data_IF_406366053262
#
_entry.id   IF_406366053262
#
_cell.length_a   1.000
_cell.length_b   1.000
_cell.length_c   1.000
_cell.angle_alpha   90.00
_cell.angle_beta   90.00
_cell.angle_gamma   90.00
#
_symmetry.space_group_name_H-M   'P 1'
#
loop_
_entity.id
_entity.type
_entity.pdbx_description
1 polymer ?
#
# COMPACT_ATOMS: atom_id res chain seq x y z
N UNK A 1 -18.25 -17.67 -10.81
CA UNK A 1 -17.60 -16.39 -11.19
C UNK A 1 -16.62 -15.91 -9.31
N UNK A 2 -15.58 -15.59 -9.48
CA UNK A 2 -15.22 -15.91 -7.72
C UNK A 2 -15.62 -14.37 -7.36
N UNK A 3 -16.15 -14.14 -5.92
CA UNK A 3 -16.73 -13.01 -5.65
C UNK A 3 -15.45 -11.74 -5.67
N UNK A 4 -16.14 -10.65 -5.75
CA UNK A 4 -15.35 -9.46 -6.15
C UNK A 4 -14.43 -9.44 -4.91
N UNK A 5 -13.08 -8.69 -5.67
CA UNK A 5 -12.09 -8.49 -4.10
C UNK A 5 -12.76 -7.78 -3.21
N UNK A 6 -11.93 -7.84 -1.70
CA UNK A 6 -11.66 -6.94 -0.51
C UNK A 6 -10.71 -5.74 -1.09
N UNK A 7 -11.27 -4.65 -0.57
CA UNK A 7 -9.90 -3.80 -0.50
C UNK A 7 -9.73 -3.28 1.14
N UNK A 8 -8.50 -3.06 1.63
CA UNK A 8 -8.01 -2.84 2.71
C UNK A 8 -7.15 -1.47 2.04
N UNK A 9 -7.47 0.12 2.53
CA UNK A 9 -7.33 0.99 2.29
C UNK A 9 -6.15 2.20 3.99
N UNK A 10 -4.91 2.11 3.77
CA UNK A 10 -4.36 2.82 4.78
C UNK A 10 -4.38 4.21 4.33
N UNK A 11 -4.49 5.26 5.24
CA UNK A 11 -4.23 6.79 4.65
C UNK A 11 -5.29 7.34 4.04
N UNK A 12 -6.70 6.54 4.15
CA UNK A 12 -7.59 7.00 3.81
C UNK A 12 -8.07 8.28 4.16
N UNK A 13 -7.90 8.89 5.08
CA UNK A 13 -7.88 10.75 5.75
C UNK A 13 -6.69 11.44 5.00
N UNK A 14 -5.40 10.86 4.82
CA UNK A 14 -4.77 12.00 3.82
C UNK A 14 -4.86 12.21 2.72
N UNK A 15 -4.42 13.69 1.97
CA UNK A 15 -4.58 14.22 0.64
C UNK A 15 -4.72 13.29 -0.45
N UNK A 16 -3.39 11.99 -0.55
CA UNK A 16 -3.82 11.13 -1.87
C UNK A 16 -4.52 9.65 -1.49
N UNK A 17 -4.58 9.74 0.10
CA UNK A 17 -5.18 8.40 0.26
C UNK A 17 -7.04 8.60 0.08
N UNK A 18 -7.26 9.91 0.17
CA UNK A 18 -8.70 10.24 0.59
C UNK A 18 -9.09 10.82 -0.94
N UNK A 19 -8.00 11.13 -2.11
CA UNK A 19 -8.44 11.22 -3.25
C UNK A 19 -8.65 9.79 -3.87
N UNK A 20 -7.70 8.69 -3.48
CA UNK A 20 -7.92 7.31 -4.22
C UNK A 20 -9.69 7.00 -3.34
N UNK A 21 -9.85 7.11 -2.16
CA UNK A 21 -10.83 6.75 -1.31
C UNK A 21 -12.24 7.21 -2.40
N UNK A 22 -12.16 8.56 -2.52
CA UNK A 22 -13.40 9.33 -3.41
C UNK A 22 -13.61 9.08 -4.88
N UNK A 23 -12.46 8.30 -5.11
CA UNK A 23 -12.47 8.24 -6.74
C UNK A 23 -12.94 6.11 -6.85
N UNK A 24 -12.37 5.85 -5.97
CA UNK A 24 -12.81 4.21 -6.00
C UNK A 24 -13.85 4.38 -5.57
N UNK A 25 -14.69 5.22 -4.89
CA UNK A 25 -16.32 5.07 -4.51
C UNK A 25 -17.26 6.22 -5.48
N UNK A 26 -16.95 7.04 -6.34
CA UNK A 26 -17.09 7.51 -7.65
C UNK A 26 -17.23 6.67 -8.70
N UNK A 27 -16.57 5.21 -8.54
CA UNK A 27 -16.57 4.10 -9.41
C UNK A 27 -18.08 3.60 -9.68
N UNK A 28 -19.05 3.52 -10.87
CA UNK A 28 -20.21 3.65 -11.03
C UNK A 28 -20.26 2.12 -11.01
N UNK A 29 -19.71 1.20 -11.29
CA UNK A 29 -19.77 -0.28 -11.72
C UNK A 29 -18.34 -1.17 -10.86
N UNK A 30 -18.22 -0.69 -9.54
CA UNK A 30 -16.89 -1.16 -9.12
C UNK A 30 -16.92 -2.90 -8.97
N UNK A 31 -15.07 -3.24 -9.62
CA UNK A 31 -15.38 -4.17 -9.71
C UNK A 31 -15.30 -5.20 -8.09
N UNK A 32 -14.77 -4.27 -7.46
CA UNK A 32 -14.51 -4.48 -6.05
C UNK A 32 -15.94 -4.57 -4.74
N UNK A 33 -15.88 -5.43 -4.13
CA UNK A 33 -16.72 -5.53 -2.43
C UNK A 33 -16.75 -4.37 -2.13
N UNK A 34 -17.25 -3.20 -1.79
CA UNK A 34 -18.31 -2.60 -0.60
C UNK A 34 -18.90 -3.74 0.45
N UNK A 35 -18.19 -2.80 2.10
CA UNK A 35 -17.60 -1.70 2.33
C UNK A 35 -15.63 -2.01 2.07
N UNK A 36 -15.51 -0.47 1.57
CA UNK A 36 -13.62 -0.67 1.65
C UNK A 36 -13.25 0.00 3.07
N UNK A 37 -12.45 -1.35 3.26
CA UNK A 37 -12.36 -1.41 5.07
C UNK A 37 -10.74 -0.39 5.03
N UNK A 38 -11.16 1.09 5.67
CA UNK A 38 -10.45 2.09 6.07
C UNK A 38 -9.33 1.92 7.55
N UNK A 39 -8.04 1.70 7.61
CA UNK A 39 -7.13 1.75 8.88
C UNK A 39 -7.33 3.28 9.08
N UNK A 40 -7.99 3.48 10.26
CA UNK A 40 -7.72 4.91 10.95
C UNK A 40 -7.39 5.37 12.20
N UNK A 41 -6.30 6.49 12.82
CA UNK A 41 -5.74 6.23 13.50
C UNK A 41 -6.73 7.26 14.68
N UNK A 42 -7.83 7.94 14.48
CA UNK A 42 -8.65 8.58 15.06
C UNK A 42 -10.23 8.13 15.11
N UNK A 43 -11.05 8.02 16.38
CA UNK A 43 -12.65 8.04 15.99
C UNK A 43 -13.10 8.95 15.55
N UNK A 44 -12.39 10.39 15.62
CA UNK A 44 -13.43 11.65 14.73
C UNK A 44 -13.23 11.47 13.49
N UNK A 45 -12.03 11.38 13.06
CA UNK A 45 -12.05 10.66 11.44
C UNK A 45 -12.56 9.34 11.11
N UNK A 46 -12.68 8.67 11.91
CA UNK A 46 -13.83 7.78 11.37
C UNK A 46 -15.51 7.75 11.50
N UNK A 47 -15.60 8.98 12.74
CA UNK A 47 -17.01 9.52 12.68
C UNK A 47 -17.48 10.40 10.97
N UNK A 48 -16.23 11.25 11.20
CA UNK A 48 -16.46 11.88 9.58
C UNK A 48 -16.51 11.23 8.39
N UNK A 49 -15.50 10.12 8.01
CA UNK A 49 -15.57 9.09 7.00
C UNK A 49 -17.25 8.31 6.73
N UNK A 50 -17.52 8.25 7.59
CA UNK A 50 -18.48 7.63 8.03
C UNK A 50 -19.93 8.65 7.75
N UNK A 51 -20.12 9.70 8.18
CA UNK A 51 -21.20 10.83 8.11
C UNK A 51 -20.55 10.80 6.60
N UNK A 52 -19.75 10.84 6.09
CA UNK A 52 -19.39 11.72 4.81
C UNK A 52 -20.30 10.73 3.47
N UNK A 53 -19.08 9.06 3.78
CA UNK A 53 -19.62 8.51 2.94
C UNK A 53 -20.61 7.18 3.03
N UNK A 54 -21.51 7.09 4.43
CA UNK A 54 -22.01 6.24 5.24
C UNK A 54 -21.68 4.59 5.13
N UNK A 55 -22.20 3.80 6.27
CA UNK A 55 -21.40 2.75 6.65
C UNK A 55 -22.07 1.44 6.18
N UNK A 56 -22.44 1.65 4.83
CA UNK A 56 -22.78 0.37 3.80
C UNK A 56 -21.32 0.81 2.55
N UNK A 57 -20.67 2.08 2.69
CA UNK A 57 -19.45 1.58 1.62
C UNK A 57 -18.58 2.37 2.32
N UNK A 58 -18.20 2.34 3.17
CA UNK A 58 -16.99 2.22 4.06
C UNK A 58 -17.24 1.53 5.44
N UNK A 59 -16.07 1.19 5.81
CA UNK A 59 -15.56 0.56 7.19
C UNK A 59 -14.22 0.90 7.62
N UNK A 60 -14.51 2.33 8.83
CA UNK A 60 -13.64 2.55 9.17
C UNK A 60 -13.25 1.64 10.50
N UNK A 61 -11.94 0.99 10.71
CA UNK A 61 -11.24 0.60 11.32
C UNK A 61 -10.32 0.85 11.94
N UNK A 62 -10.36 0.67 13.13
CA UNK A 62 -9.41 1.64 14.39
C UNK A 62 -8.22 0.95 14.49
N UNK A 63 -6.75 1.80 14.57
CA UNK A 63 -5.72 1.11 14.76
C UNK A 63 -4.84 2.34 15.78
N UNK A 64 -3.83 1.60 15.73
CA UNK A 64 -2.93 2.61 16.85
C UNK A 64 -1.45 2.93 16.13
N UNK A 65 -1.85 3.21 14.54
CA UNK A 65 -0.77 3.60 13.48
C UNK A 65 0.31 2.99 12.93
N UNK A 66 1.13 3.32 12.61
CA UNK A 66 2.01 2.83 11.78
C UNK A 66 2.79 0.83 12.62
N UNK A 67 2.86 1.52 14.32
CA UNK A 67 3.56 0.70 14.47
C UNK A 67 3.09 -0.04 15.71
N UNK A 68 1.32 0.02 15.13
CA UNK A 68 0.39 -1.19 15.14
C UNK A 68 0.26 -2.21 14.07
N UNK A 69 1.29 -3.35 14.11
CA UNK A 69 1.83 -3.92 13.19
C UNK A 69 0.55 -5.10 13.60
N UNK A 70 0.50 -5.23 14.99
CA UNK A 70 -0.68 -6.56 15.03
C UNK A 70 -2.13 -5.95 14.34
N UNK A 71 -2.43 -4.87 14.34
CA UNK A 71 -3.81 -4.77 14.13
C UNK A 71 -3.73 -4.41 12.19
N UNK A 72 -2.71 -4.13 11.91
CA UNK A 72 -2.38 -3.99 10.65
C UNK A 72 -2.61 -5.45 10.13
N UNK A 73 -1.98 -6.37 10.23
CA UNK A 73 -2.19 -7.74 9.94
C UNK A 73 -3.09 -8.37 10.44
N UNK A 74 -3.34 -8.22 10.85
CA UNK A 74 -5.08 -8.61 11.38
C UNK A 74 -6.11 -8.13 10.65
N UNK A 75 -6.02 -6.87 10.18
CA UNK A 75 -6.93 -6.56 8.94
C UNK A 75 -6.86 -6.70 7.68
N UNK A 76 -5.75 -6.77 7.41
CA UNK A 76 -5.03 -6.99 6.10
C UNK A 76 -5.54 -9.03 6.16
N UNK A 77 -5.45 -9.52 6.80
CA UNK A 77 -5.90 -10.64 6.86
C UNK A 77 -7.03 -11.03 6.22
N UNK A 78 -7.81 -10.25 7.41
CA UNK A 78 -9.41 -10.36 7.35
C UNK A 78 -10.30 -9.98 6.56
N UNK A 79 -10.02 -8.78 5.93
CA UNK A 79 -10.43 -7.78 5.23
C UNK A 79 -9.94 -7.50 3.99
N UNK A 80 -8.70 -7.99 3.49
CA UNK A 80 -8.28 -7.46 2.22
C UNK A 80 -8.02 -8.52 1.16
N UNK A 81 -8.55 -8.24 -0.24
CA UNK A 81 -7.19 -8.91 -1.10
C UNK A 81 -6.82 -8.22 -2.09
N UNK A 82 -6.73 -6.94 -1.99
CA UNK A 82 -6.06 -6.17 -2.39
C UNK A 82 -5.87 -4.74 -1.16
N UNK A 83 -4.64 -4.67 -0.76
CA UNK A 83 -4.15 -3.56 0.02
C UNK A 83 -3.25 -2.44 -0.67
N UNK A 84 -4.13 -1.17 -0.53
CA UNK A 84 -3.17 -0.04 -0.87
C UNK A 84 -2.89 0.73 0.34
N UNK A 85 -1.81 1.01 0.47
CA UNK A 85 -0.94 1.38 1.51
C UNK A 85 -0.64 2.94 1.62
N UNK A 86 -1.44 3.96 1.45
CA UNK A 86 -1.34 5.61 1.05
C UNK A 86 -0.76 6.20 2.80
N UNK A 87 -0.36 5.85 3.73
CA UNK A 87 -0.10 6.23 4.58
C UNK A 87 1.10 6.74 5.03
N UNK A 88 2.10 6.23 4.90
CA UNK A 88 3.57 6.39 4.23
C UNK A 88 4.18 5.30 3.76
N UNK A 89 4.99 5.73 3.00
CA UNK A 89 5.99 5.08 1.70
C UNK A 89 7.00 4.43 2.10
N UNK A 90 7.63 5.02 3.93
CA UNK A 90 9.01 4.71 3.90
C UNK A 90 8.94 4.12 5.09
N UNK A 91 7.50 3.42 5.70
CA UNK A 91 7.67 2.57 6.97
C UNK A 91 7.55 1.08 6.54
N UNK A 92 8.97 0.37 6.89
CA UNK A 92 9.30 -0.55 6.31
C UNK A 92 8.35 -1.82 7.59
N UNK A 93 8.30 -1.63 8.27
CA UNK A 93 7.41 -2.33 9.77
C UNK A 93 5.79 -2.21 9.74
N UNK A 94 4.99 -1.24 9.08
CA UNK A 94 3.76 -1.05 8.54
C UNK A 94 3.49 -1.56 7.24
N UNK A 95 4.59 -1.33 6.45
CA UNK A 95 4.30 -2.10 4.99
C UNK A 95 4.47 -3.73 5.47
N UNK A 96 5.35 -4.58 5.28
CA UNK A 96 5.65 -5.61 6.46
C UNK A 96 4.31 -6.38 6.80
N UNK A 97 3.41 -5.49 8.24
CA UNK A 97 2.93 -6.02 8.55
C UNK A 97 1.74 -6.47 7.76
N UNK A 98 1.02 -5.48 7.07
CA UNK A 98 0.09 -5.50 5.71
C UNK A 98 0.31 -6.63 4.90
N UNK A 99 2.08 -6.87 3.96
CA UNK A 99 2.02 -7.65 3.62
C UNK A 99 2.19 -9.30 4.42
N UNK A 100 2.43 -9.23 5.22
CA UNK A 100 2.51 -10.36 6.06
C UNK A 100 1.17 -10.72 6.30
N UNK A 101 -0.07 -10.36 6.72
CA UNK A 101 -1.47 -10.02 6.89
C UNK A 101 -2.15 -10.89 5.66
N UNK A 102 -1.92 -9.91 4.42
CA UNK A 102 -1.98 -10.62 2.99
C UNK A 102 -1.68 -11.49 2.56
N UNK A 103 -0.54 -11.99 2.66
CA UNK A 103 -0.34 -13.36 2.51
C UNK A 103 -0.98 -14.70 3.29
N UNK A 104 -0.76 -14.65 4.94
CA UNK A 104 -2.09 -15.34 5.73
C UNK A 104 -3.21 -15.46 5.26
N UNK A 105 -3.88 -14.71 4.09
CA UNK A 105 -5.02 -14.69 4.67
C UNK A 105 -5.52 -15.82 3.31
N UNK A 106 -4.21 -16.23 2.55
CA UNK A 106 -4.25 -17.02 1.35
C UNK A 106 -3.78 -18.93 1.93
N UNK A 107 -5.31 -19.35 2.11
CA UNK A 107 -5.45 -20.57 2.24
C UNK A 107 -5.78 -21.02 0.71
N UNK A 108 -5.98 -22.71 0.19
CA UNK A 108 -6.11 -23.29 -0.45
C UNK A 108 -7.48 -23.29 -1.54
N UNK A 109 -8.29 -22.35 -0.87
CA UNK A 109 -9.76 -22.04 -1.08
C UNK A 109 -9.75 -20.47 -1.92
N UNK A 110 -8.49 -19.41 -1.45
CA UNK A 110 -8.61 -18.35 -2.38
C UNK A 110 -8.45 -18.56 -3.40
N UNK A 111 -9.18 -18.27 -4.47
CA UNK A 111 -8.53 -17.97 -5.63
C UNK A 111 -8.57 -16.71 -6.23
N UNK A 112 -8.61 -15.43 -5.84
CA UNK A 112 -8.41 -14.08 -5.94
C UNK A 112 -6.98 -13.80 -6.00
N UNK A 113 -6.45 -13.16 -6.94
CA UNK A 113 -4.94 -12.68 -6.66
C UNK A 113 -4.73 -11.97 -5.49
N UNK A 114 -4.21 -12.15 -5.14
CA UNK A 114 -3.42 -11.03 -4.02
C UNK A 114 -2.62 -9.78 -4.99
N UNK A 115 -3.10 -8.20 -4.37
CA UNK A 115 -2.59 -7.11 -4.95
C UNK A 115 -2.05 -6.14 -3.58
N UNK A 116 -0.92 -5.76 -3.55
CA UNK A 116 -0.45 -5.57 -3.00
C UNK A 116 -0.17 -3.42 -3.08
N UNK A 117 -0.77 -2.56 -3.01
CA UNK A 117 -0.51 -1.16 -3.83
C UNK A 117 0.13 -0.37 -2.98
N UNK A 118 1.73 0.50 -3.13
CA UNK A 118 2.14 0.94 -1.91
C UNK A 118 2.66 2.53 -2.76
N UNK A 119 2.46 3.15 -1.98
CA UNK A 119 2.40 4.62 -2.58
C UNK A 119 4.07 4.92 -1.56
N UNK A 120 5.25 4.95 -2.94
CA UNK A 120 6.49 5.03 -2.51
C UNK A 120 6.42 6.93 -2.93
N UNK A 121 8.21 6.86 -2.87
CA UNK A 121 8.59 7.91 -3.19
C UNK A 121 9.19 8.14 -4.62
N UNK A 122 9.48 8.95 -5.86
CA UNK A 122 10.56 9.22 -7.12
C UNK A 122 11.77 9.08 -6.41
N UNK A 123 11.81 10.24 -5.20
CA UNK A 123 12.82 10.25 -4.56
C UNK A 123 14.36 8.96 -4.65
N UNK A 124 13.11 7.57 -4.33
CA UNK A 124 13.72 6.18 -4.24
C UNK A 124 14.75 5.93 -5.38
N UNK A 125 14.12 6.75 -6.64
CA UNK A 125 15.34 6.61 -7.48
C UNK A 125 16.48 8.05 -8.11
N UNK A 126 16.51 8.81 -6.94
CA UNK A 126 17.49 9.76 -7.01
C UNK A 126 18.37 9.56 -6.68
N UNK A 127 19.64 10.69 -7.58
CA UNK A 127 21.12 10.67 -6.45
C UNK A 127 21.17 11.90 -6.09
N UNK A 128 22.60 11.94 -5.77
CA UNK A 128 22.91 13.20 -5.26
C UNK A 128 23.85 14.32 -5.85
N UNK A 129 23.60 14.44 -6.79
CA UNK A 129 23.99 15.49 -8.09
C UNK A 129 24.41 16.94 -7.33
N UNK A 130 23.53 17.36 -6.25
CA UNK A 130 23.73 18.62 -5.61
C UNK A 130 24.63 18.73 -4.72
N UNK A 131 25.19 17.32 -3.93
CA UNK A 131 26.03 17.67 -2.95
C UNK A 131 27.28 16.88 -3.68
N UNK A 132 27.15 16.71 -4.59
CA UNK A 132 28.46 15.62 -5.37
C UNK A 132 28.80 14.39 -5.17
N UNK A 133 27.82 14.01 -3.52
CA UNK A 133 28.14 12.91 -3.04
C UNK A 133 28.41 11.37 -3.10
N UNK A 134 27.24 11.32 -4.72
CA UNK A 134 27.33 10.27 -5.47
C UNK A 134 26.25 10.86 -6.09
N UNK A 135 26.73 10.35 -7.45
CA UNK A 135 25.57 10.74 -8.98
C UNK A 135 26.17 9.49 -9.65
N UNK A 136 24.68 9.26 -10.19
CA UNK A 136 24.28 7.89 -11.25
C UNK A 136 24.94 8.57 -12.55
N UNK A 137 25.05 7.84 -13.35
CA UNK A 137 24.68 7.90 -14.56
C UNK A 137 23.43 8.24 -15.20
N UNK A 138 23.35 8.63 -16.27
CA UNK A 138 21.69 9.15 -16.90
C UNK A 138 21.13 7.77 -17.39
N UNK A 139 20.43 7.14 -16.39
CA UNK A 139 19.55 6.49 -17.37
C UNK A 139 17.84 6.66 -17.14
N UNK A 140 17.30 5.64 -17.96
CA UNK A 140 16.02 5.44 -17.99
C UNK A 140 15.61 4.16 -17.20
N UNK A 141 14.11 4.63 -16.30
CA UNK A 141 13.54 3.23 -15.75
C UNK A 141 12.54 2.84 -16.15
N UNK A 142 12.19 1.53 -16.39
CA UNK A 142 10.74 0.87 -17.49
C UNK A 142 9.97 0.28 -16.65
N UNK A 143 8.67 0.62 -16.17
CA UNK A 143 7.98 -0.05 -15.09
C UNK A 143 7.77 -1.02 -16.04
N UNK A 144 7.72 -2.05 -16.75
CA UNK A 144 7.67 -2.97 -18.04
C UNK A 144 9.42 -4.03 -17.42
N UNK A 145 10.02 -3.30 -16.99
CA UNK A 145 11.26 -3.90 -16.16
C UNK A 145 11.72 -4.01 -14.69
N UNK A 146 10.44 -4.38 -13.76
CA UNK A 146 10.80 -4.68 -12.61
C UNK A 146 12.19 -5.27 -11.95
N UNK A 147 12.26 -6.46 -12.79
CA UNK A 147 13.15 -6.80 -12.18
C UNK A 147 14.73 -6.12 -12.34
N UNK A 148 14.58 -5.18 -13.59
CA UNK A 148 15.99 -4.50 -13.89
C UNK A 148 15.95 -3.30 -12.90
N UNK A 149 15.03 -2.82 -12.65
CA UNK A 149 14.54 -1.86 -11.56
C UNK A 149 14.94 -1.86 -9.84
N UNK A 150 14.44 -3.20 -9.46
CA UNK A 150 14.66 -3.72 -8.32
C UNK A 150 16.42 -4.15 -8.08
N UNK A 151 17.16 -4.67 -9.15
CA UNK A 151 18.64 -5.29 -9.15
C UNK A 151 19.11 -3.99 -8.99
N UNK A 152 18.70 -3.10 -9.88
CA UNK A 152 19.61 -1.42 -9.48
C UNK A 152 19.19 -0.98 -7.85
N UNK A 153 17.91 -1.12 -7.43
CA UNK A 153 17.68 -0.54 -6.22
C UNK A 153 18.88 -1.61 -5.11
N UNK A 154 18.67 -2.56 -5.22
CA UNK A 154 19.50 -3.59 -4.26
C UNK A 154 21.13 -3.28 -4.25
N UNK A 155 21.28 -2.77 -5.45
CA UNK A 155 22.86 -2.33 -5.82
C UNK A 155 23.16 -1.30 -4.72
N UNK A 156 22.27 0.02 -5.32
CA UNK A 156 22.56 1.43 -4.45
C UNK A 156 21.89 1.38 -3.00
N UNK A 157 21.14 -0.06 -2.53
CA UNK A 157 21.40 0.16 -1.02
C UNK A 157 22.51 -0.67 -0.43
N UNK A 158 22.95 -1.36 -1.25
CA UNK A 158 24.30 -2.03 -0.68
C UNK A 158 25.39 -1.11 -0.85
N UNK A 159 25.73 -0.10 -1.41
CA UNK A 159 26.10 1.19 -1.37
C UNK A 159 26.36 2.35 -0.64
N UNK A 160 25.03 2.17 -0.27
CA UNK A 160 24.43 3.79 0.15
C UNK A 160 23.56 2.95 1.13
N UNK A 161 23.52 2.23 2.27
CA UNK A 161 22.38 1.97 3.05
C UNK A 161 21.76 3.14 3.70
N UNK A 162 20.06 3.65 3.78
CA UNK A 162 19.19 4.19 4.34
C UNK A 162 19.18 5.16 3.13
N UNK A 163 19.35 5.09 2.30
CA UNK A 163 19.15 5.85 0.75
C UNK A 163 17.87 5.35 0.11
N UNK A 164 17.32 4.04 0.01
CA UNK A 164 16.16 3.35 -0.39
C UNK A 164 15.34 2.91 0.95
N UNK A 165 15.38 3.52 1.98
CA UNK A 165 14.48 2.75 3.35
C UNK A 165 13.53 2.77 3.30
N UNK A 166 12.62 3.14 2.23
CA UNK A 166 11.15 3.47 1.03
C UNK A 166 10.85 2.69 0.58
N UNK A 167 11.34 1.33 0.10
CA UNK A 167 11.03 0.72 -0.94
C UNK A 167 9.74 -0.95 -0.59
N UNK A 168 8.87 -0.53 -1.52
CA UNK A 168 8.17 -1.90 -2.15
C UNK A 168 7.26 -1.39 -3.36
N UNK A 169 7.91 -1.61 -4.59
CA UNK A 169 6.79 -1.95 -5.79
C UNK A 169 5.98 -3.01 -6.01
N UNK A 170 5.10 -3.14 -6.61
CA UNK A 170 4.70 -4.22 -7.06
C UNK A 170 5.00 -5.79 -7.02
N UNK A 171 4.63 -6.24 -6.32
CA UNK A 171 4.44 -7.66 -5.41
C UNK A 171 3.81 -8.50 -6.60
N UNK A 172 3.99 -9.23 -7.86
CA UNK A 172 2.88 -9.96 -8.30
C UNK A 172 3.93 -11.45 -7.86
N UNK A 173 3.23 -11.86 -6.78
CA UNK A 173 2.86 -13.19 -6.11
C UNK A 173 2.33 -14.18 -7.31
N UNK A 174 2.35 -14.19 -8.43
CA UNK A 174 2.30 -15.19 -9.25
C UNK A 174 3.49 -16.45 -9.51
N UNK A 175 3.78 -17.63 -8.80
CA UNK A 175 4.42 -18.82 -9.15
C UNK A 175 5.57 -18.59 -10.09
#
# INVERSE_FOLDING_TARGET
MAPPPRILLTGATGYIGGTILTALLATPTPSFALPITCLIRSPSAAATLTSTYGATRIRPLLYGGLDDHATATAAAAQHADIVINAALGYDAGAALALLRGLAASRDETITTEPWYVHLSGTSNLGDRSVSGAWVEAQRVFDDDDARGVHAWERRVEGLHPLLNSSQFWYVRTST
#
